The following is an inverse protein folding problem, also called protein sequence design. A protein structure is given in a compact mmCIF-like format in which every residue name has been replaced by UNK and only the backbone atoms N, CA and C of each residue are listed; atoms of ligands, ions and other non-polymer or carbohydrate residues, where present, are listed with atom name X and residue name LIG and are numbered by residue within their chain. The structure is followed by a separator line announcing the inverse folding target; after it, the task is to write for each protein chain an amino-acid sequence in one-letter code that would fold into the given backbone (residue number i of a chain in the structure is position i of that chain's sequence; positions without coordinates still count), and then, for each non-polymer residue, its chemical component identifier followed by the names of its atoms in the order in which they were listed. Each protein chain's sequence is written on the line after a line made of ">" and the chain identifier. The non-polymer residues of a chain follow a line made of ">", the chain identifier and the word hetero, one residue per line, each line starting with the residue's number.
data_IF_121344844015
#
_entry.id   IF_121344844015
#
_cell.length_a   1.000
_cell.length_b   1.000
_cell.length_c   1.000
_cell.angle_alpha   90.00
_cell.angle_beta   90.00
_cell.angle_gamma   90.00
#
_symmetry.space_group_name_H-M   'P 1'
#
loop_
_entity.id
_entity.type
_entity.pdbx_description
1 polymer ?
#
# COMPACT_ATOMS: atom_id res chain seq x y z
N UNK A 1 -7.41 15.76 16.18
CA UNK A 1 -7.32 14.86 15.04
C UNK A 1 -6.15 14.63 13.95
N UNK A 2 -6.41 13.24 13.97
CA UNK A 2 -4.81 12.45 13.13
C UNK A 2 -4.79 13.28 12.22
N UNK A 3 -3.68 14.00 11.82
CA UNK A 3 -3.46 14.37 10.44
C UNK A 3 -2.81 13.44 9.60
N UNK A 4 -4.42 13.16 8.69
CA UNK A 4 -3.47 12.22 7.37
C UNK A 4 -2.91 12.79 6.93
N UNK A 5 -1.95 12.84 6.09
CA UNK A 5 -1.06 13.71 5.27
C UNK A 5 -1.96 13.32 3.77
N UNK A 6 -2.71 14.57 3.57
CA UNK A 6 -3.62 14.40 1.97
C UNK A 6 -2.74 14.15 0.72
N UNK A 7 -1.27 13.47 1.01
CA UNK A 7 -0.62 12.84 -0.29
C UNK A 7 -1.73 12.31 -0.77
N UNK A 8 -2.10 12.41 -2.10
CA UNK A 8 -2.58 11.83 -3.17
C UNK A 8 -2.18 10.24 -2.86
N UNK A 9 -2.96 9.48 -3.15
CA UNK A 9 -2.97 7.89 -3.59
C UNK A 9 -1.74 7.63 -4.68
N UNK A 10 -1.98 8.74 -5.41
CA UNK A 10 -1.51 8.57 -6.48
C UNK A 10 0.27 9.60 -6.78
N UNK A 11 0.66 10.18 -5.79
CA UNK A 11 1.77 10.92 -4.95
C UNK A 11 2.56 10.01 -4.70
N UNK A 12 2.23 9.11 -3.84
CA UNK A 12 3.24 8.16 -2.76
C UNK A 12 3.78 7.21 -4.44
N UNK A 13 5.27 7.63 -4.30
CA UNK A 13 5.69 6.19 -5.45
C UNK A 13 5.60 4.86 -4.75
N UNK A 14 5.60 4.43 -3.04
CA UNK A 14 5.36 3.34 -2.63
C UNK A 14 3.90 2.73 -2.89
N UNK A 15 2.94 3.86 -3.13
CA UNK A 15 1.49 3.07 -3.00
C UNK A 15 1.42 2.52 -4.89
N UNK A 16 2.46 3.98 -5.61
CA UNK A 16 2.08 3.24 -6.87
C UNK A 16 2.47 1.80 -7.12
N UNK A 17 4.18 1.84 -7.00
CA UNK A 17 4.83 0.45 -6.66
C UNK A 17 3.91 -0.23 -6.23
N UNK A 18 2.85 -0.47 -5.17
CA UNK A 18 2.77 -1.82 -4.60
C UNK A 18 1.25 -2.01 -5.61
N UNK A 19 1.01 -0.82 -6.18
CA UNK A 19 -0.20 -1.37 -6.77
C UNK A 19 -0.07 -2.11 -8.02
N UNK A 20 0.79 -1.46 -8.86
CA UNK A 20 1.87 -1.69 -10.25
C UNK A 20 2.42 -3.31 -10.34
N UNK A 21 3.17 -3.61 -8.84
CA UNK A 21 3.89 -4.50 -8.44
C UNK A 21 3.10 -5.97 -7.81
N UNK A 22 1.71 -5.54 -7.26
CA UNK A 22 0.85 -6.21 -6.78
C UNK A 22 -0.67 -6.06 -7.40
N UNK A 23 -1.39 -7.04 -6.99
CA UNK A 23 -2.78 -6.67 -8.07
C UNK A 23 -3.23 -6.24 -6.72
N UNK A 24 -3.08 -5.27 -5.60
CA UNK A 24 -3.95 -4.44 -5.49
C UNK A 24 -4.12 -3.10 -5.25
N UNK A 25 -5.43 -2.73 -5.03
CA UNK A 25 -5.86 -1.39 -5.67
C UNK A 25 -4.68 0.09 -4.66
N UNK A 26 -4.62 1.21 -5.36
CA UNK A 26 -4.02 1.93 -4.56
C UNK A 26 -4.34 2.54 -2.88
N UNK A 27 -5.87 2.62 -3.05
CA UNK A 27 -6.31 2.06 -1.59
C UNK A 27 -5.74 1.16 -0.41
N UNK A 28 -5.80 0.21 -1.06
CA UNK A 28 -5.20 -1.33 -0.61
C UNK A 28 -3.62 -1.30 -0.04
N UNK A 29 -2.88 -0.51 -0.99
CA UNK A 29 -1.32 -0.26 -0.84
C UNK A 29 -1.03 0.75 -0.27
N UNK A 30 -1.91 1.71 0.27
CA UNK A 30 -1.70 2.68 1.30
C UNK A 30 -2.26 2.37 2.90
N UNK A 31 -3.26 1.13 2.86
CA UNK A 31 -3.07 0.98 4.27
C UNK A 31 -2.27 0.00 4.72
N UNK A 32 -1.63 -0.92 3.13
CA UNK A 32 -0.56 -1.55 3.77
C UNK A 32 0.94 -0.80 3.93
N UNK A 33 0.84 -0.15 3.54
CA UNK A 33 1.86 0.99 3.95
C UNK A 33 1.98 1.97 5.71
N UNK A 34 0.32 1.81 5.46
CA UNK A 34 -0.13 2.49 7.21
C UNK A 34 -0.07 1.74 8.52
N UNK A 35 0.04 0.41 8.26
CA UNK A 35 0.00 -1.13 8.54
C UNK A 35 1.24 -1.69 8.71
N UNK A 36 2.33 -1.68 7.70
CA UNK A 36 3.19 -2.51 7.92
C UNK A 36 4.97 -1.35 7.68
N UNK A 37 4.50 -0.01 7.41
CA UNK A 37 5.59 0.61 7.26
C UNK A 37 6.01 0.55 5.44
N UNK A 38 7.05 1.72 5.06
CA UNK A 38 7.62 1.87 4.02
C UNK A 38 8.89 0.69 3.31
N UNK A 39 8.75 -0.68 4.10
CA UNK A 39 9.24 -1.55 3.62
C UNK A 39 8.78 -2.58 2.35
N UNK A 40 9.34 -1.90 1.28
CA UNK A 40 8.98 -2.72 0.04
C UNK A 40 8.77 -4.39 -0.57
N UNK A 41 9.61 -5.02 0.60
CA UNK A 41 9.66 -6.17 0.07
C UNK A 41 8.63 -7.04 0.99
N UNK A 42 8.15 -6.38 2.19
CA UNK A 42 7.76 -6.80 3.62
C UNK A 42 6.13 -6.53 2.77
N UNK A 43 5.92 -5.31 1.88
CA UNK A 43 4.66 -4.96 1.25
C UNK A 43 4.40 -5.88 0.19
N UNK A 44 5.26 -6.53 -0.37
CA UNK A 44 4.82 -7.12 -1.89
C UNK A 44 4.25 -8.49 -0.68
N UNK A 45 5.26 -8.55 -0.30
CA UNK A 45 4.17 -10.12 0.52
C UNK A 45 3.36 -10.01 1.55
N UNK A 46 2.87 -8.88 1.98
CA UNK A 46 1.67 -8.55 2.45
C UNK A 46 0.38 -7.88 1.22
N UNK A 47 0.86 -7.72 0.33
CA UNK A 47 -0.28 -7.68 -0.90
C UNK A 47 -0.96 -8.69 -1.20
N UNK A 48 0.15 -9.66 -1.74
CA UNK A 48 0.09 -10.50 -2.10
C UNK A 48 -1.21 -11.63 -1.15
N UNK A 49 -0.78 -11.88 0.18
CA UNK A 49 -1.81 -12.33 1.30
C UNK A 49 -3.06 -12.10 1.23
N UNK A 50 -3.15 -10.09 1.30
CA UNK A 50 -4.08 -9.18 1.25
C UNK A 50 -5.23 -9.71 -0.09
N UNK A 51 -4.49 -10.28 -1.15
CA UNK A 51 -5.59 -10.44 -2.18
C UNK A 51 -6.35 -12.10 -1.90
N UNK A 52 -5.39 -13.05 -1.33
CA UNK A 52 -5.83 -14.28 -0.99
C UNK A 52 -7.14 -14.43 0.02
N UNK A 53 -7.00 -13.39 1.03
CA UNK A 53 -8.17 -13.53 2.17
C UNK A 53 -9.47 -12.42 1.33
N UNK A 54 -9.47 -12.41 0.43
CA UNK A 54 -11.00 -11.58 -0.10
C UNK A 54 -11.40 -12.47 -1.07
#
# INVERSE_FOLDING_TARGET
>A
MNKQPTTPLTDDEDVKFLAENSDVSPLQARQLIERFGRDREKLLKEAKKFKAEG
#
